data_IF_643122482472
#
_entry.id   IF_643122482472
#
_cell.length_a   1.000
_cell.length_b   1.000
_cell.length_c   1.000
_cell.angle_alpha   90.00
_cell.angle_beta   90.00
_cell.angle_gamma   90.00
#
_symmetry.space_group_name_H-M   'P 1'
#
loop_
_entity.id
_entity.type
_entity.pdbx_description
1 polymer ?
#
# COMPACT_ATOMS: atom_id res chain seq x y z
N UNK A 1 -2.36 -3.43 -24.37
CA UNK A 1 -3.11 -2.96 -23.85
C UNK A 1 -2.83 -1.02 -23.49
N UNK A 2 -1.62 -1.26 -22.25
CA UNK A 2 -1.23 -0.40 -21.66
C UNK A 2 -0.78 0.75 -22.69
N UNK A 3 -0.49 0.67 -23.88
CA UNK A 3 0.20 1.47 -24.64
C UNK A 3 -0.88 2.43 -25.91
N UNK A 4 -2.12 2.13 -25.54
CA UNK A 4 -3.42 2.32 -26.78
C UNK A 4 -3.93 3.32 -25.84
N UNK A 5 -4.45 4.67 -26.95
CA UNK A 5 -4.91 6.05 -26.61
C UNK A 5 -5.75 6.06 -26.71
N UNK A 6 -6.33 4.76 -27.63
CA UNK A 6 -7.90 5.01 -27.87
C UNK A 6 -9.24 5.03 -26.71
N UNK A 7 -9.47 6.36 -26.45
CA UNK A 7 -10.64 6.21 -25.33
C UNK A 7 -11.78 4.60 -25.45
N UNK A 8 -12.41 4.58 -26.80
CA UNK A 8 -13.30 3.15 -26.38
C UNK A 8 -12.77 1.66 -26.27
N UNK A 9 -11.41 1.75 -26.46
CA UNK A 9 -10.60 0.94 -26.14
C UNK A 9 -9.90 0.60 -24.53
N UNK A 10 -10.18 1.79 -23.98
CA UNK A 10 -9.45 2.46 -22.73
C UNK A 10 -10.80 1.70 -21.49
N UNK A 11 -12.38 2.36 -22.19
CA UNK A 11 -13.44 2.08 -21.61
C UNK A 11 -13.74 0.35 -21.68
N UNK A 12 -13.31 -0.26 -22.79
CA UNK A 12 -13.76 -1.21 -22.89
C UNK A 12 -12.96 -2.33 -21.94
N UNK A 13 -11.70 -1.79 -21.30
CA UNK A 13 -10.68 -2.55 -20.26
C UNK A 13 -11.21 -2.15 -19.03
N UNK A 14 -11.69 -1.34 -18.75
CA UNK A 14 -12.22 -0.81 -17.33
C UNK A 14 -13.88 -1.57 -17.07
N UNK A 15 -14.16 -1.47 -18.28
CA UNK A 15 -15.49 -2.48 -18.09
C UNK A 15 -15.29 -4.07 -17.80
N UNK A 16 -14.40 -4.52 -18.57
CA UNK A 16 -13.87 -5.87 -18.31
C UNK A 16 -13.13 -6.10 -17.14
N UNK A 17 -12.49 -5.26 -16.25
CA UNK A 17 -12.03 -5.07 -14.68
C UNK A 17 -13.21 -4.96 -14.15
N UNK A 18 -14.18 -4.10 -14.03
CA UNK A 18 -15.21 -4.38 -13.35
C UNK A 18 -15.92 -5.36 -13.50
N UNK A 19 -16.20 -6.22 -14.43
CA UNK A 19 -16.90 -7.70 -14.55
C UNK A 19 -16.23 -8.62 -13.93
N UNK A 20 -14.73 -8.24 -13.76
CA UNK A 20 -13.95 -9.51 -13.19
C UNK A 20 -13.58 -9.53 -11.09
N UNK A 21 -13.63 -7.97 -11.11
CA UNK A 21 -13.86 -8.25 -10.07
C UNK A 21 -15.30 -8.36 -9.08
N UNK A 22 -16.30 -7.95 -9.57
CA UNK A 22 -17.48 -8.52 -9.28
C UNK A 22 -17.88 -9.78 -9.44
N UNK A 23 -17.30 -10.20 -10.22
CA UNK A 23 -17.77 -11.52 -10.22
C UNK A 23 -16.50 -12.21 -9.22
N UNK A 24 -16.05 -11.78 -8.99
CA UNK A 24 -14.69 -12.60 -7.24
C UNK A 24 -15.11 -11.64 -6.31
N UNK A 25 -15.53 -10.63 -6.00
CA UNK A 25 -16.07 -9.36 -4.89
C UNK A 25 -16.92 -8.97 -4.77
N UNK A 26 -18.28 -9.21 -5.81
CA UNK A 26 -19.47 -8.53 -5.69
C UNK A 26 -19.36 -7.04 -5.69
N UNK A 27 -20.28 -6.17 -4.88
CA UNK A 27 -20.63 -4.61 -4.77
C UNK A 27 -19.28 -4.63 -3.59
N UNK A 28 -18.70 -5.81 -3.02
CA UNK A 28 -17.72 -5.33 -1.96
C UNK A 28 -16.40 -4.64 -1.70
N UNK A 29 -16.03 -3.87 -1.57
CA UNK A 29 -14.42 -2.81 -1.38
C UNK A 29 -14.19 -2.92 0.09
N UNK A 30 -13.09 -3.46 0.14
CA UNK A 30 -12.35 -3.52 1.42
C UNK A 30 -11.83 -1.80 1.92
N UNK A 31 -11.63 -1.99 3.14
CA UNK A 31 -10.51 -0.46 3.85
C UNK A 31 -9.69 -0.63 4.22
N UNK A 32 -8.97 -0.48 4.31
CA UNK A 32 -7.66 -0.45 5.17
C UNK A 32 -7.46 1.06 5.69
N UNK A 33 -7.17 1.02 7.01
CA UNK A 33 -6.79 1.99 8.11
C UNK A 33 -5.22 1.81 8.36
N UNK A 34 -4.55 3.33 7.87
CA UNK A 34 -2.81 3.41 8.09
C UNK A 34 -3.02 3.77 8.67
N UNK A 35 -1.77 3.10 9.83
CA UNK A 35 -0.82 3.86 11.04
C UNK A 35 0.32 4.15 10.10
N UNK A 36 0.87 5.87 9.78
CA UNK A 36 2.13 5.93 9.40
C UNK A 36 2.61 6.42 11.24
N UNK A 37 3.66 5.16 11.18
CA UNK A 37 3.94 5.67 13.04
C UNK A 37 5.19 5.99 13.39
N UNK A 38 5.98 6.35 12.17
CA UNK A 38 7.34 6.43 12.24
C UNK A 38 8.09 7.36 10.46
N UNK A 39 8.69 8.45 10.94
CA UNK A 39 9.28 8.81 9.37
C UNK A 39 10.51 8.53 9.30
N UNK A 40 10.54 8.20 10.57
CA UNK A 40 12.39 8.06 10.30
C UNK A 40 12.93 6.89 9.51
N UNK A 41 13.60 6.87 8.16
CA UNK A 41 14.37 6.05 7.28
C UNK A 41 15.41 6.05 7.37
N UNK A 42 16.39 4.82 7.36
CA UNK A 42 17.83 4.58 7.61
C UNK A 42 18.04 5.12 5.49
N UNK A 43 17.62 4.71 4.53
CA UNK A 43 17.48 4.93 3.24
C UNK A 43 17.19 6.38 2.28
N UNK A 44 17.96 6.28 1.26
CA UNK A 44 17.94 7.47 0.48
C UNK A 44 17.24 7.18 -0.84
N UNK A 45 16.21 6.80 -0.83
CA UNK A 45 15.42 6.55 -1.94
C UNK A 45 15.31 7.92 -2.57
N UNK A 46 15.61 7.91 -4.03
CA UNK A 46 15.27 9.24 -4.78
C UNK A 46 13.93 10.14 -4.89
N UNK A 47 12.66 8.82 -5.04
CA UNK A 47 11.70 9.38 -4.86
C UNK A 47 10.87 9.61 -3.58
N UNK A 48 11.49 9.23 -2.03
CA UNK A 48 10.73 9.11 -0.77
C UNK A 48 10.73 10.28 -0.40
N UNK A 49 9.59 10.89 0.04
CA UNK A 49 10.21 12.06 1.28
C UNK A 49 9.83 11.55 2.19
N UNK A 50 10.31 10.64 2.94
CA UNK A 50 10.68 10.09 4.23
C UNK A 50 12.62 9.73 3.90
N UNK A 51 13.34 9.87 2.61
CA UNK A 51 14.16 9.39 2.58
C UNK A 51 15.61 10.23 3.94
N UNK A 52 16.27 9.47 3.88
CA UNK A 52 17.49 10.04 5.48
C UNK A 52 18.02 11.26 5.18
N UNK A 53 18.17 11.58 4.03
CA UNK A 53 18.84 12.68 3.91
C UNK A 53 17.85 14.17 3.88
N UNK A 54 16.50 13.81 3.47
CA UNK A 54 15.22 14.92 3.12
C UNK A 54 15.34 15.64 5.08
N UNK A 55 15.58 17.23 4.90
CA UNK A 55 15.64 17.99 5.89
C UNK A 55 13.43 18.44 6.28
N UNK A 56 13.15 17.19 6.89
CA UNK A 56 11.95 17.04 7.06
C UNK A 56 11.52 17.03 8.48
N UNK A 57 10.50 17.67 9.23
CA UNK A 57 9.62 17.34 10.14
C UNK A 57 9.63 15.40 10.59
N UNK A 58 10.16 15.01 11.70
CA UNK A 58 10.07 13.80 11.84
C UNK A 58 9.07 13.39 13.34
N UNK A 59 8.74 12.13 13.25
CA UNK A 59 8.09 11.75 14.33
C UNK A 59 8.11 10.40 14.60
N UNK A 60 8.05 9.88 15.58
CA UNK A 60 7.78 8.18 15.92
C UNK A 60 7.11 8.53 17.21
N UNK A 61 5.31 7.98 16.57
CA UNK A 61 4.13 8.12 17.88
C UNK A 61 4.93 6.59 18.88
N UNK A 62 4.17 6.86 20.08
CA UNK A 62 4.55 6.24 21.23
C UNK A 62 3.60 4.64 20.89
N UNK A 63 3.76 3.49 21.61
CA UNK A 63 3.14 2.56 21.25
C UNK A 63 1.44 2.87 21.78
N UNK A 64 1.23 3.77 22.89
CA UNK A 64 0.10 4.33 23.13
C UNK A 64 -1.03 4.91 21.90
N UNK A 65 -0.17 5.65 21.30
CA UNK A 65 -0.57 7.03 20.57
C UNK A 65 -1.03 6.12 18.87
N UNK A 66 -0.02 4.49 18.82
CA UNK A 66 -0.10 4.06 18.03
C UNK A 66 -1.10 2.72 17.91
N UNK A 67 -1.37 2.26 18.98
CA UNK A 67 -3.05 2.13 19.61
C UNK A 67 -4.09 2.54 19.44
N UNK A 68 -3.71 3.87 20.14
CA UNK A 68 -5.00 4.48 20.09
C UNK A 68 -5.63 4.90 18.61
N UNK A 69 -4.61 5.18 17.85
CA UNK A 69 -4.94 5.26 16.30
C UNK A 69 -5.45 4.20 15.74
N UNK A 70 -5.41 3.01 16.18
CA UNK A 70 -5.84 1.59 15.74
C UNK A 70 -6.88 1.58 15.84
N UNK A 71 -7.51 1.62 17.25
CA UNK A 71 -8.61 1.90 17.84
C UNK A 71 -9.54 2.77 17.19
N UNK A 72 -8.95 3.69 17.00
CA UNK A 72 -10.33 4.79 16.35
C UNK A 72 -10.46 4.19 14.59
N UNK A 73 -9.12 3.82 14.03
CA UNK A 73 -9.75 3.27 13.09
C UNK A 73 -10.67 2.21 12.38
N UNK A 74 -10.14 1.19 13.64
CA UNK A 74 -11.23 -0.30 14.07
C UNK A 74 -12.89 0.34 14.54
N UNK A 75 -12.94 1.20 15.14
CA UNK A 75 -14.46 1.97 15.66
C UNK A 75 -14.87 2.64 14.44
N UNK A 76 -14.25 2.96 12.75
CA UNK A 76 -14.98 3.56 12.00
C UNK A 76 -15.43 2.17 10.93
N UNK A 77 -15.26 1.26 11.11
CA UNK A 77 -15.32 0.21 10.32
C UNK A 77 -14.46 -0.48 9.02
N UNK A 78 -13.08 0.07 9.25
CA UNK A 78 -11.72 -0.50 8.28
C UNK A 78 -11.58 -2.35 8.89
N UNK A 79 -11.38 -3.08 7.73
CA UNK A 79 -11.19 -4.43 7.32
C UNK A 79 -9.66 -4.54 8.24
N UNK A 80 -8.37 -3.97 8.07
CA UNK A 80 -7.52 -4.36 8.61
C UNK A 80 -6.65 -3.12 9.16
N UNK A 81 -5.58 -3.37 9.46
CA UNK A 81 -4.75 -1.93 10.32
C UNK A 81 -3.39 -2.11 9.82
N UNK A 82 -2.97 -1.35 8.88
CA UNK A 82 -1.80 -1.19 7.97
C UNK A 82 -0.76 -0.53 8.94
N UNK A 83 0.31 -1.29 9.88
CA UNK A 83 1.33 -0.37 10.36
C UNK A 83 2.10 -0.50 9.35
N UNK A 84 2.77 0.99 9.40
CA UNK A 84 3.61 1.73 7.98
C UNK A 84 4.70 2.51 8.59
N UNK A 85 6.22 2.55 8.50
CA UNK A 85 6.84 3.11 8.98
C UNK A 85 7.89 3.16 7.51
N UNK A 86 9.00 4.16 7.78
CA UNK A 86 10.18 4.50 7.44
C UNK A 86 11.06 3.13 7.80
N UNK A 87 12.42 2.69 7.14
CA UNK A 87 13.25 1.82 8.16
C UNK A 87 13.83 2.44 9.06
N UNK A 88 13.53 2.47 10.29
CA UNK A 88 13.67 3.15 11.07
C UNK A 88 14.66 2.15 11.97
N UNK A 89 15.93 2.99 12.38
CA UNK A 89 17.24 1.77 13.26
C UNK A 89 16.35 1.93 14.38
N UNK A 90 16.05 2.39 15.20
CA UNK A 90 15.20 2.06 16.43
C UNK A 90 14.20 1.36 16.52
N UNK A 91 13.64 1.10 15.66
CA UNK A 91 12.54 -0.49 15.84
C UNK A 91 13.18 -1.68 14.78
N UNK A 92 13.93 -1.30 14.12
CA UNK A 92 14.39 -2.61 13.39
C UNK A 92 15.64 -2.85 14.48
N UNK A 93 16.48 -2.20 14.85
CA UNK A 93 17.95 -2.94 15.80
C UNK A 93 17.73 -2.60 17.12
N UNK A 94 17.03 -1.71 17.90
CA UNK A 94 17.11 -1.45 19.38
C UNK A 94 15.81 -2.45 20.09
N UNK A 95 14.68 -2.21 19.26
CA UNK A 95 13.39 -2.45 19.92
C UNK A 95 12.54 -2.45 19.07
N UNK A 96 12.94 -4.12 18.23
CA UNK A 96 11.64 -4.52 17.79
C UNK A 96 10.60 -5.14 18.34
N UNK A 97 11.10 -5.74 19.72
CA UNK A 97 9.99 -6.19 20.26
C UNK A 97 8.54 -5.17 20.87
N UNK A 98 8.85 -3.60 20.82
CA UNK A 98 8.19 -2.75 20.73
C UNK A 98 6.68 -2.99 19.43
N UNK A 99 7.27 -3.17 18.00
CA UNK A 99 6.82 -3.46 17.06
C UNK A 99 5.66 -4.57 17.41
N UNK A 100 6.51 -5.85 17.63
CA UNK A 100 5.84 -6.94 18.34
C UNK A 100 4.80 -6.95 19.56
N UNK A 101 4.55 -6.09 20.43
CA UNK A 101 4.00 -5.61 21.88
C UNK A 101 2.54 -4.81 21.00
N UNK A 102 2.98 -3.83 19.86
CA UNK A 102 1.87 -2.57 19.04
C UNK A 102 0.95 -3.78 18.45
N UNK A 103 1.77 -4.93 18.11
CA UNK A 103 1.03 -5.56 17.20
C UNK A 103 -0.06 -6.40 17.78
N UNK A 104 0.61 -6.73 18.88
CA UNK A 104 0.06 -7.86 19.90
C UNK A 104 -1.73 -7.17 20.11
N UNK A 105 -0.99 -6.25 20.75
CA UNK A 105 -2.29 -5.18 21.52
C UNK A 105 -3.56 -4.73 20.49
N UNK A 106 -2.76 -4.29 19.04
CA UNK A 106 -3.86 -3.73 18.24
C UNK A 106 -5.11 -5.45 17.67
N UNK A 107 -4.67 -6.37 17.44
CA UNK A 107 -4.97 -7.62 17.47
C UNK A 107 -6.10 -7.98 18.72
N UNK A 108 -5.29 -8.15 19.94
CA UNK A 108 -6.44 -8.34 21.15
C UNK A 108 -7.47 -7.19 21.21
N UNK A 109 -7.21 -6.03 20.86
CA UNK A 109 -8.46 -4.93 20.99
C UNK A 109 -9.26 -4.67 20.38
N UNK A 110 -9.01 -4.99 18.90
CA UNK A 110 -9.35 -4.46 17.77
C UNK A 110 -10.44 -5.92 17.09
N UNK A 111 -9.56 -7.14 17.20
CA UNK A 111 -9.97 -8.61 16.60
C UNK A 111 -9.55 -8.57 15.19
N UNK A 112 -8.78 -7.33 14.58
CA UNK A 112 -8.60 -6.92 13.31
C UNK A 112 -7.29 -7.63 12.47
N UNK A 113 -7.10 -8.28 11.50
CA UNK A 113 -6.09 -8.21 11.14
C UNK A 113 -4.67 -7.06 11.20
N UNK A 114 -3.61 -7.58 10.95
CA UNK A 114 -2.60 -6.67 10.77
C UNK A 114 -1.79 -6.83 9.55
N UNK A 115 -1.51 -5.44 8.69
CA UNK A 115 -0.34 -5.47 8.03
C UNK A 115 0.82 -4.68 9.07
N UNK A 116 2.14 -5.14 8.25
CA UNK A 116 2.79 -4.53 8.32
C UNK A 116 4.23 -4.32 6.97
N UNK A 117 4.28 -3.12 7.34
CA UNK A 117 4.93 -2.48 6.26
C UNK A 117 6.30 -1.71 6.68
N UNK A 118 7.22 -2.39 7.17
CA UNK A 118 8.20 -2.09 7.76
C UNK A 118 9.55 -2.19 7.12
N UNK A 119 9.61 -2.04 5.56
CA UNK A 119 10.60 -2.41 5.09
C UNK A 119 11.67 -3.90 5.35
N UNK A 120 12.87 -3.40 4.91
CA UNK A 120 13.89 -5.28 5.09
C UNK A 120 14.02 -4.88 6.42
N UNK A 121 13.48 -6.22 6.92
CA UNK A 121 13.56 -6.72 8.31
C UNK A 121 14.39 -8.14 7.95
N UNK A 122 14.99 -8.38 9.40
CA UNK A 122 16.08 -9.58 9.43
C UNK A 122 14.96 -11.26 9.35
N UNK A 123 15.43 -12.13 8.72
CA UNK A 123 14.67 -13.26 8.45
C UNK A 123 14.05 -13.57 10.34
N UNK A 124 14.84 -13.86 11.28
CA UNK A 124 14.32 -13.96 12.80
C UNK A 124 13.16 -12.74 13.20
N UNK A 125 13.11 -11.54 12.62
CA UNK A 125 12.05 -10.70 12.94
C UNK A 125 10.95 -11.11 11.37
N UNK A 126 11.11 -11.53 10.93
CA UNK A 126 10.14 -12.20 10.20
C UNK A 126 9.10 -13.47 10.73
N UNK A 127 9.76 -14.18 11.18
CA UNK A 127 9.62 -15.24 12.16
C UNK A 127 8.79 -15.35 13.16
N UNK A 128 8.80 -14.26 13.86
CA UNK A 128 8.69 -13.60 15.18
C UNK A 128 6.93 -12.68 14.72
N UNK A 129 7.32 -12.24 13.72
CA UNK A 129 6.14 -11.22 13.04
C UNK A 129 5.00 -12.82 12.51
N UNK A 130 5.20 -13.54 12.27
CA UNK A 130 4.44 -14.55 11.74
C UNK A 130 3.93 -15.64 12.81
N UNK A 131 4.93 -15.68 13.99
CA UNK A 131 4.43 -16.39 15.35
C UNK A 131 3.82 -15.61 15.74
N UNK A 132 3.64 -14.47 15.61
CA UNK A 132 2.09 -13.30 16.59
C UNK A 132 1.28 -13.47 15.65
N UNK A 133 1.14 -14.26 14.52
CA UNK A 133 -0.05 -14.23 13.30
C UNK A 133 -0.06 -12.88 12.66
N UNK A 134 0.76 -12.08 12.43
CA UNK A 134 0.90 -11.00 11.59
C UNK A 134 0.21 -11.25 9.98
N UNK A 135 -0.95 -11.46 9.52
CA UNK A 135 -1.30 -11.32 8.17
C UNK A 135 -0.73 -11.04 6.94
N UNK A 136 -0.30 -9.92 7.13
CA UNK A 136 0.67 -9.27 5.99
C UNK A 136 1.88 -8.91 6.11
N UNK A 137 2.35 -9.32 5.36
CA UNK A 137 3.98 -8.43 4.99
C UNK A 137 4.28 -7.29 3.87
N UNK A 138 3.98 -6.23 3.73
CA UNK A 138 4.11 -5.31 2.69
C UNK A 138 5.63 -5.02 2.33
N UNK A 139 6.06 -5.51 1.57
CA UNK A 139 7.43 -4.45 0.86
C UNK A 139 7.29 -4.62 -0.72
N UNK A 140 7.34 -3.21 -0.98
CA UNK A 140 7.65 -2.81 -2.36
C UNK A 140 8.57 -2.39 -3.15
N UNK A 141 8.97 -3.13 -4.23
CA UNK A 141 9.47 -3.01 -5.33
C UNK A 141 10.07 -1.89 -5.86
N UNK A 142 8.83 -1.42 -6.13
CA UNK A 142 8.57 -0.06 -7.11
C UNK A 142 9.23 -0.25 -8.52
N UNK A 143 9.93 -1.24 -8.98
CA UNK A 143 10.58 -1.73 -10.04
C UNK A 143 11.47 -3.33 -10.65
N UNK A 144 10.72 -3.99 -10.94
CA UNK A 144 11.40 -5.43 -11.08
C UNK A 144 12.61 -5.41 -12.34
N UNK A 145 12.69 -4.09 -12.61
CA UNK A 145 13.84 -3.78 -13.33
C UNK A 145 14.87 -3.27 -12.76
N UNK A 146 16.09 -3.79 -12.98
CA UNK A 146 17.30 -4.02 -11.52
C UNK A 146 18.43 -2.42 -11.82
N UNK A 147 18.12 -2.05 -13.02
CA UNK A 147 18.59 -0.88 -13.41
C UNK A 147 17.95 0.08 -12.89
N UNK A 148 16.15 0.47 -13.12
CA UNK A 148 15.85 1.28 -12.88
C UNK A 148 15.52 1.32 -10.54
N UNK A 149 15.95 0.15 -10.65
CA UNK A 149 15.57 -0.24 -9.03
C UNK A 149 16.88 0.29 -8.41
N UNK A 150 18.36 0.02 -9.06
CA UNK A 150 19.18 0.96 -8.38
C UNK A 150 19.51 2.14 -8.28
N UNK A 151 18.86 2.89 -9.21
CA UNK A 151 18.37 4.45 -9.80
C UNK A 151 17.23 4.84 -8.43
N UNK A 152 16.52 4.15 -8.19
CA UNK A 152 15.07 4.45 -7.16
C UNK A 152 15.65 4.14 -5.87
N UNK A 153 16.39 3.11 -5.43
CA UNK A 153 16.19 2.64 -3.60
C UNK A 153 18.06 2.76 -4.02
N UNK A 154 18.62 4.01 -4.15
CA UNK A 154 20.04 3.82 -3.71
C UNK A 154 20.51 3.35 -2.48
N UNK A 155 21.43 2.27 -3.09
CA UNK A 155 21.99 1.63 -1.72
C UNK A 155 21.48 0.60 -0.96
N UNK A 156 20.40 0.38 -1.43
CA UNK A 156 19.59 -1.03 -1.22
C UNK A 156 20.14 -2.30 -2.21
N UNK A 157 20.12 -3.50 -1.88
CA UNK A 157 20.04 -4.61 -2.48
C UNK A 157 18.62 -5.41 -2.94
N UNK A 158 18.42 -5.57 -4.15
CA UNK A 158 17.18 -5.79 -4.94
C UNK A 158 16.80 -7.10 -4.34
N UNK A 159 18.01 -8.20 -4.20
CA UNK A 159 17.29 -9.69 -3.77
C UNK A 159 17.65 -9.81 -2.55
N UNK A 160 17.73 -9.22 -1.30
CA UNK A 160 17.78 -8.56 0.27
C UNK A 160 16.34 -8.58 -0.20
N UNK A 161 15.66 -7.71 -0.60
CA UNK A 161 14.21 -7.18 -0.84
C UNK A 161 13.38 -8.46 -1.42
N UNK A 162 13.81 -8.94 -2.36
CA UNK A 162 13.34 -10.04 -3.14
C UNK A 162 13.08 -11.12 -1.69
N UNK A 163 14.16 -11.55 -1.36
CA UNK A 163 14.19 -12.73 -0.10
C UNK A 163 13.33 -11.92 1.01
N UNK A 164 12.93 -11.18 1.39
CA UNK A 164 12.16 -10.97 2.80
C UNK A 164 10.88 -11.42 2.34
N UNK A 165 10.15 -10.88 1.18
CA UNK A 165 9.21 -10.86 0.97
C UNK A 165 8.89 -12.40 0.63
N UNK A 166 9.82 -13.06 -0.01
CA UNK A 166 9.77 -15.15 -0.24
C UNK A 166 9.79 -15.25 0.94
N UNK A 167 10.64 -14.80 1.64
CA UNK A 167 10.89 -15.62 3.68
C UNK A 167 9.61 -15.21 4.12
N UNK A 168 8.89 -13.91 3.82
CA UNK A 168 7.44 -13.62 4.43
C UNK A 168 6.29 -14.94 4.20
N UNK A 169 6.35 -15.09 3.11
CA UNK A 169 5.48 -15.92 2.25
C UNK A 169 5.51 -17.92 2.96
N UNK A 170 7.04 -17.82 3.11
CA UNK A 170 7.49 -19.28 3.26
C UNK A 170 6.46 -19.56 4.60
N UNK A 171 6.93 -18.35 5.96
CA UNK A 171 6.32 -18.54 7.03
C UNK A 171 5.33 -18.38 7.46
N UNK A 172 4.30 -18.32 5.95
CA UNK A 172 2.64 -18.29 5.67
C UNK A 172 1.89 -16.66 5.79
N UNK A 173 3.17 -15.88 5.83
CA UNK A 173 2.40 -14.18 5.58
C UNK A 173 1.65 -14.32 4.64
N UNK A 174 0.81 -13.21 4.18
CA UNK A 174 0.24 -12.95 2.58
C UNK A 174 1.41 -11.63 1.99
N UNK A 175 1.64 -11.74 0.89
CA UNK A 175 2.53 -10.53 0.95
C UNK A 175 1.58 -9.52 -0.33
N UNK A 176 1.93 -8.50 0.16
CA UNK A 176 1.77 -7.01 -0.58
C UNK A 176 3.10 -6.67 -1.55
N UNK A 177 2.52 -6.81 -2.94
CA UNK A 177 4.16 -6.35 -4.03
C UNK A 177 3.41 -4.68 -4.53
N UNK A 178 4.08 -4.01 -4.79
CA UNK A 178 4.07 -2.83 -5.60
C UNK A 178 4.69 -1.80 -6.35
N UNK A 179 4.47 -1.47 -7.68
CA UNK A 179 4.82 -0.55 -8.46
C UNK A 179 4.71 1.05 -8.42
N UNK A 180 5.49 1.60 -9.06
CA UNK A 180 5.55 3.11 -9.28
C UNK A 180 5.57 3.80 -10.52
N UNK A 181 4.84 4.24 -10.82
CA UNK A 181 5.10 4.67 -12.36
C UNK A 181 5.43 6.11 -12.50
N UNK A 182 5.76 6.70 -13.58
CA UNK A 182 6.40 7.95 -13.67
C UNK A 182 7.58 8.03 -13.19
N UNK A 183 8.19 6.85 -13.00
CA UNK A 183 9.64 6.94 -12.26
C UNK A 183 10.64 6.23 -13.50
N UNK A 184 10.72 6.94 -14.74
CA UNK A 184 11.47 6.21 -15.98
C UNK A 184 11.61 4.98 -15.82
N UNK A 185 10.23 4.29 -15.70
CA UNK A 185 10.14 2.76 -16.39
C UNK A 185 9.49 2.83 -18.00
N UNK A 186 9.85 1.48 -18.43
CA UNK A 186 9.07 1.42 -19.87
C UNK A 186 7.66 0.61 -19.69
N UNK A 187 6.92 0.24 -20.67
CA UNK A 187 5.74 -0.30 -20.37
C UNK A 187 6.16 -1.88 -20.49
N UNK A 188 7.08 -2.31 -20.83
CA UNK A 188 8.06 -3.48 -20.60
C UNK A 188 8.25 -4.10 -19.09
N UNK A 189 8.85 -3.01 -18.74
CA UNK A 189 9.34 -3.16 -17.35
C UNK A 189 7.85 -3.12 -16.22
N UNK A 190 6.81 -2.33 -16.87
CA UNK A 190 5.51 -2.62 -16.44
C UNK A 190 5.24 -3.86 -16.38
N UNK A 191 5.10 -4.29 -17.62
CA UNK A 191 4.57 -6.04 -17.90
C UNK A 191 5.24 -6.79 -17.20
N UNK A 192 6.68 -6.73 -16.91
CA UNK A 192 7.32 -7.74 -16.46
C UNK A 192 7.49 -7.57 -14.88
N UNK A 193 7.43 -6.29 -14.03
CA UNK A 193 6.66 -6.31 -12.88
C UNK A 193 5.62 -6.93 -12.34
N UNK A 194 4.58 -7.19 -13.32
CA UNK A 194 3.40 -7.56 -13.37
C UNK A 194 3.51 -9.01 -13.16
N UNK A 195 4.08 -9.98 -13.96
CA UNK A 195 4.45 -10.92 -14.06
C UNK A 195 5.18 -11.44 -12.64
N UNK A 196 6.04 -10.43 -12.17
CA UNK A 196 6.92 -11.03 -11.63
C UNK A 196 5.99 -11.16 -10.00
N UNK A 197 4.88 -10.52 -10.13
CA UNK A 197 4.08 -9.88 -8.60
C UNK A 197 3.43 -11.43 -8.41
N UNK A 198 3.63 -12.27 -10.02
CA UNK A 198 2.34 -13.34 -9.72
C UNK A 198 3.41 -14.39 -9.40
N UNK A 199 4.79 -14.36 -9.84
CA UNK A 199 5.69 -15.37 -9.30
C UNK A 199 6.00 -15.40 -7.96
N UNK A 200 5.93 -14.01 -7.44
CA UNK A 200 5.73 -13.78 -6.13
C UNK A 200 4.88 -14.19 -5.09
N UNK A 201 4.32 -14.43 -6.07
CA UNK A 201 2.37 -15.29 -5.46
C UNK A 201 1.89 -13.99 -4.77
N UNK A 202 2.10 -13.09 -4.50
CA UNK A 202 1.53 -11.77 -3.97
C UNK A 202 0.09 -12.04 -4.06
N UNK A 203 -0.39 -11.62 -3.34
CA UNK A 203 -1.70 -11.40 -2.90
C UNK A 203 -2.42 -10.06 -2.84
N UNK A 204 -1.66 -9.50 -2.83
CA UNK A 204 -2.18 -8.15 -2.96
C UNK A 204 -1.43 -7.41 -4.22
N UNK A 205 -1.76 -7.10 -5.03
CA UNK A 205 -0.55 -6.00 -6.40
C UNK A 205 -1.33 -4.75 -6.31
N UNK A 206 -0.09 -4.03 -6.48
CA UNK A 206 -0.33 -2.46 -5.92
C UNK A 206 0.55 -1.93 -7.12
N UNK A 207 -0.56 -0.52 -7.66
CA UNK A 207 0.68 0.13 -8.91
C UNK A 207 0.48 1.75 -8.53
N UNK A 208 1.17 2.47 -7.91
CA UNK A 208 0.70 3.85 -7.69
C UNK A 208 1.61 4.69 -8.78
N UNK A 209 1.09 5.92 -8.75
CA UNK A 209 1.21 7.26 -9.85
C UNK A 209 2.47 7.78 -8.66
N UNK A 210 3.87 8.15 -9.40
CA UNK A 210 4.79 8.99 -8.81
C UNK A 210 4.16 10.33 -8.57
N UNK A 211 4.46 11.21 -7.23
CA UNK A 211 4.06 12.38 -7.00
C UNK A 211 5.66 13.07 -6.43
N UNK A 212 5.88 14.07 -7.11
CA UNK A 212 7.38 14.87 -6.72
C UNK A 212 7.44 15.04 -5.56
N UNK A 213 8.34 14.90 -4.84
CA UNK A 213 8.38 15.26 -3.04
C UNK A 213 9.34 16.31 -3.09
N UNK A 214 8.96 17.30 -2.26
CA UNK A 214 10.02 18.21 -1.92
C UNK A 214 11.15 17.99 -1.62
N UNK A 215 12.83 18.42 -1.48
CA UNK A 215 13.66 17.63 -1.19
C UNK A 215 14.39 16.57 -1.31
N UNK A 216 13.87 15.77 -2.14
CA UNK A 216 13.89 14.62 -3.03
C UNK A 216 14.42 14.60 -4.54
N UNK A 217 15.48 14.13 -4.70
CA UNK A 217 16.19 14.45 -6.28
C UNK A 217 15.17 14.22 -7.61
N UNK A 218 14.01 14.04 -7.06
CA UNK A 218 13.28 13.43 -8.06
C UNK A 218 12.03 14.67 -7.65
N UNK A 219 12.36 15.61 -7.24
CA UNK A 219 11.21 16.58 -6.86
C UNK A 219 11.04 17.73 -8.30
N UNK A 220 11.92 17.61 -9.21
CA UNK A 220 11.30 18.68 -10.65
C UNK A 220 11.11 17.61 -11.77
N UNK A 221 10.71 16.03 -10.96
CA UNK A 221 9.90 15.26 -12.20
C UNK A 221 8.29 16.02 -12.54
N UNK A 222 7.75 15.35 -13.70
CA UNK A 222 6.37 15.23 -13.64
C UNK A 222 5.89 14.56 -12.98
N UNK A 223 4.23 15.06 -12.06
CA UNK A 223 3.30 13.92 -12.03
C UNK A 223 3.25 12.88 -13.21
N UNK A 224 3.27 11.98 -12.43
CA UNK A 224 2.85 10.66 -13.10
C UNK A 224 1.41 10.81 -14.08
N UNK A 225 1.22 10.24 -15.17
CA UNK A 225 -0.41 10.11 -15.52
C UNK A 225 -0.74 8.95 -14.73
N UNK A 226 -2.31 9.79 -13.94
CA UNK A 226 -3.29 8.78 -13.64
C UNK A 226 -4.00 7.32 -14.42
N UNK A 227 -4.06 8.67 -15.32
CA UNK A 227 -4.96 6.77 -16.87
C UNK A 227 -4.05 5.86 -16.56
N UNK A 228 -2.52 6.13 -17.22
CA UNK A 228 -1.58 4.68 -16.91
C UNK A 228 -1.98 3.49 -15.57
N UNK A 229 -2.22 4.84 -14.39
CA UNK A 229 -2.06 3.75 -13.22
C UNK A 229 -3.40 3.17 -13.34
N UNK A 230 -4.31 3.63 -13.49
CA UNK A 230 -5.60 3.05 -13.77
C UNK A 230 -5.94 1.87 -14.98
N UNK A 231 -4.89 1.87 -15.66
CA UNK A 231 -4.55 1.26 -16.93
C UNK A 231 -4.36 -0.55 -16.49
N UNK A 232 -2.78 0.15 -15.99
CA UNK A 232 -2.64 -0.96 -14.95
C UNK A 232 -3.53 -1.61 -13.89
N UNK A 233 -4.22 -1.15 -12.90
CA UNK A 233 -4.69 -1.72 -12.04
C UNK A 233 -5.90 -2.54 -12.78
N UNK A 234 -6.24 -1.99 -14.14
CA UNK A 234 -7.19 -2.70 -15.21
C UNK A 234 -6.94 -4.13 -15.23
N UNK A 235 -5.41 -4.16 -16.01
CA UNK A 235 -4.76 -4.98 -16.12
C UNK A 235 -4.40 -6.04 -15.22
N UNK A 236 -3.48 -5.51 -14.15
CA UNK A 236 -3.65 -6.51 -13.03
C UNK A 236 -4.56 -7.34 -12.86
N UNK A 237 -5.73 -6.75 -12.85
CA UNK A 237 -7.56 -7.31 -12.22
C UNK A 237 -7.91 -8.63 -13.59
N UNK A 238 -7.58 -8.35 -14.65
CA UNK A 238 -7.67 -8.68 -15.47
C UNK A 238 -6.80 -10.07 -15.58
N UNK A 239 -5.47 -10.18 -15.01
CA UNK A 239 -4.68 -11.12 -14.43
C UNK A 239 -4.62 -11.88 -13.57
N UNK A 240 -5.07 -10.93 -12.50
CA UNK A 240 -5.11 -11.26 -10.98
C UNK A 240 -6.72 -11.44 -10.31
N UNK A 241 -7.54 -12.00 -10.63
CA UNK A 241 -8.98 -11.46 -10.69
C UNK A 241 -9.24 -11.75 -9.28
N UNK A 242 -8.58 -12.48 -8.37
CA UNK A 242 -9.14 -12.64 -7.02
C UNK A 242 -8.22 -12.36 -6.24
N UNK A 243 -7.13 -11.16 -6.78
CA UNK A 243 -6.14 -10.59 -6.08
C UNK A 243 -6.65 -9.40 -5.50
N UNK A 244 -6.30 -8.45 -3.99
CA UNK A 244 -6.36 -7.30 -3.63
C UNK A 244 -5.46 -6.35 -4.37
N UNK A 245 -6.24 -5.49 -5.19
CA UNK A 245 -6.03 -4.36 -6.25
C UNK A 245 -6.24 -3.29 -5.30
N UNK A 246 -5.13 -2.47 -4.50
CA UNK A 246 -5.52 -0.64 -3.91
C UNK A 246 -6.06 0.23 -4.79
N UNK A 247 -6.71 0.94 -4.52
CA UNK A 247 -6.81 2.40 -4.71
C UNK A 247 -6.72 3.35 -3.71
N UNK A 248 -5.25 3.35 -3.49
CA UNK A 248 -4.50 4.80 -2.59
C UNK A 248 -4.86 5.89 -2.33
N UNK A 249 -5.58 6.19 -1.22
CA UNK A 249 -5.96 7.76 -1.14
C UNK A 249 -4.67 8.92 -1.21
N UNK A 250 -3.28 7.94 -0.87
CA UNK A 250 -2.03 8.81 -0.56
C UNK A 250 -1.69 9.71 -1.97
N UNK A 251 -2.30 9.52 -3.32
CA UNK A 251 -1.76 10.33 -4.02
C UNK A 251 -2.37 11.67 -4.58
N UNK A 252 -3.71 11.34 -4.26
CA UNK A 252 -4.77 13.05 -4.74
C UNK A 252 -5.76 12.49 -3.48
N UNK A 253 -5.87 11.83 -2.40
CA UNK A 253 -7.06 11.66 -1.42
C UNK A 253 -7.86 11.35 -2.48
N UNK A 254 -9.14 11.28 -1.49
CA UNK A 254 -10.02 11.05 -1.97
C UNK A 254 -11.00 11.38 -3.38
N UNK A 255 -10.30 12.69 -4.35
CA UNK A 255 -10.59 12.66 -5.20
C UNK A 255 -10.26 11.71 -6.59
N UNK A 256 -9.08 11.23 -6.42
CA UNK A 256 -8.76 10.10 -7.71
C UNK A 256 -9.13 8.49 -7.36
N UNK A 257 -10.24 8.40 -6.15
CA UNK A 257 -10.50 7.16 -5.45
C UNK A 257 -11.60 6.67 -6.67
N UNK A 258 -12.51 7.09 -6.95
CA UNK A 258 -13.77 6.63 -8.24
C UNK A 258 -13.07 6.29 -9.47
N UNK A 259 -12.38 6.59 -9.88
CA UNK A 259 -10.84 6.11 -11.05
C UNK A 259 -10.36 5.02 -10.94
N UNK A 260 -9.93 4.72 -9.97
CA UNK A 260 -9.38 3.76 -9.65
C UNK A 260 -10.21 2.36 -8.95
N UNK A 261 -11.33 2.59 -8.49
CA UNK A 261 -12.12 1.62 -8.05
C UNK A 261 -12.94 1.20 -9.90
N UNK A 262 -13.20 2.16 -10.35
CA UNK A 262 -14.08 2.15 -11.98
C UNK A 262 -13.03 1.51 -13.03
N UNK A 263 -11.59 1.12 -12.64
CA UNK A 263 -10.57 0.65 -13.15
C UNK A 263 -10.52 -0.76 -12.81
N UNK A 264 -11.00 -1.63 -11.80
CA UNK A 264 -11.46 -2.60 -10.91
C UNK A 264 -10.53 -2.80 -9.60
N UNK A 265 -9.97 -1.83 -9.33
CA UNK A 265 -9.48 -2.09 -7.69
C UNK A 265 -10.81 -2.52 -6.67
N UNK A 266 -10.24 -2.97 -5.93
CA UNK A 266 -11.15 -3.49 -4.52
C UNK A 266 -11.35 -3.11 -3.10
N UNK A 267 -9.79 -2.43 -2.88
CA UNK A 267 -9.04 -2.31 -1.80
C UNK A 267 -9.09 -0.76 -1.56
N UNK A 268 -9.52 -0.01 -0.78
CA UNK A 268 -9.03 1.44 -0.73
C UNK A 268 -7.94 1.41 1.17
N UNK A 269 -7.33 2.50 0.35
CA UNK A 269 -6.27 2.33 1.07
C UNK A 269 -5.71 3.53 2.01
N UNK A 270 -4.76 3.71 2.97
CA UNK A 270 -4.46 4.68 3.67
C UNK A 270 -5.36 5.25 4.07
N UNK A 271 -6.52 5.35 4.56
CA UNK A 271 -7.56 5.62 5.77
C UNK A 271 -6.94 6.02 6.78
N UNK A 272 -7.10 7.09 7.17
CA UNK A 272 -6.58 7.70 8.40
C UNK A 272 -7.83 8.59 9.23
N UNK A 273 -7.53 8.28 10.55
CA UNK A 273 -8.72 8.88 11.43
C UNK A 273 -8.65 10.44 11.43
N UNK A 274 -8.73 11.50 11.41
CA UNK A 274 -8.70 12.81 11.28
C UNK A 274 -7.91 13.13 12.78
N UNK A 275 -7.17 14.35 12.49
CA UNK A 275 -6.28 14.50 13.77
C UNK A 275 -5.26 13.71 14.20
N UNK A 276 -4.90 12.63 13.65
CA UNK A 276 -3.96 11.80 14.13
C UNK A 276 -2.45 12.53 14.10
N UNK A 277 -2.10 13.59 13.59
CA UNK A 277 -1.20 14.46 13.40
C UNK A 277 -0.21 13.29 12.42
N UNK A 278 -0.60 12.23 11.51
CA UNK A 278 0.12 11.24 10.50
C UNK A 278 0.71 11.82 8.92
N UNK A 279 1.56 11.90 8.92
CA UNK A 279 2.32 11.95 7.41
C UNK A 279 2.40 11.09 6.30
N UNK A 280 1.53 11.08 4.96
CA UNK A 280 1.93 10.26 4.20
C UNK A 280 3.13 10.33 3.15
N UNK A 281 3.68 9.29 2.57
CA UNK A 281 5.22 9.08 1.96
C UNK A 281 4.88 9.58 0.44
N UNK A 282 3.54 10.11 -0.01
CA UNK A 282 3.61 10.57 -1.25
C UNK A 282 2.96 12.42 -0.86
N UNK A 283 2.46 12.78 0.42
CA UNK A 283 2.25 13.97 0.70
C UNK A 283 3.19 14.56 1.78
N UNK A 284 3.83 16.10 1.04
CA UNK A 284 4.83 16.76 2.21
C UNK A 284 4.38 17.39 3.33
N UNK A 285 2.50 16.94 3.87
CA UNK A 285 2.34 17.89 4.94
C UNK A 285 1.70 16.76 5.79
N UNK A 286 2.05 17.34 7.16
CA UNK A 286 1.78 16.51 8.48
C UNK A 286 0.08 16.41 8.85
N UNK A 287 -0.78 17.01 8.25
CA UNK A 287 -2.06 17.44 8.21
C UNK A 287 -2.74 16.72 6.90
N UNK A 288 -3.08 15.73 6.72
CA UNK A 288 -3.46 14.26 5.89
C UNK A 288 -4.87 14.75 5.70
N UNK A 289 -5.35 15.42 6.71
CA UNK A 289 -6.86 15.68 6.54
C UNK A 289 -7.58 16.64 5.56
N UNK A 290 -6.92 17.69 4.47
CA UNK A 290 -7.28 18.17 3.28
C UNK A 290 -7.82 17.01 2.00
N UNK A 291 -7.51 15.50 2.57
CA UNK A 291 -7.46 14.64 1.43
C UNK A 291 -9.08 13.85 1.62
N UNK A 292 -9.15 14.18 2.28
CA UNK A 292 -11.06 13.02 2.58
C UNK A 292 -10.40 12.34 3.20
N UNK A 293 -9.81 11.63 3.50
CA UNK A 293 -9.00 10.20 3.94
C UNK A 293 -9.99 9.12 5.26
N UNK A 294 -11.28 9.56 5.23
CA UNK A 294 -12.14 8.91 5.92
C UNK A 294 -13.41 7.67 5.81
N UNK A 295 -13.48 6.88 6.19
CA UNK A 295 -14.62 5.70 6.18
C UNK A 295 -15.50 6.48 5.76
N UNK A 296 -16.10 7.46 6.16
CA UNK A 296 -17.43 8.03 5.87
C UNK A 296 -17.31 8.79 4.56
N UNK A 297 -15.82 8.95 3.99
CA UNK A 297 -16.07 9.83 2.80
C UNK A 297 -15.91 8.93 1.66
N UNK A 298 -14.68 7.84 1.94
CA UNK A 298 -15.02 6.89 0.95
C UNK A 298 -15.97 6.28 0.52
N UNK A 299 -16.85 5.70 1.82
CA UNK A 299 -18.27 4.95 1.58
C UNK A 299 -19.29 5.81 0.61
N UNK A 300 -18.92 7.20 1.27
CA UNK A 300 -20.33 7.74 0.38
C UNK A 300 -20.35 8.00 -1.11
N UNK A 301 -18.59 8.07 -1.80
CA UNK A 301 -18.21 7.55 -3.02
C UNK A 301 -18.93 6.24 -3.65
N UNK A 302 -18.56 5.08 -2.70
CA UNK A 302 -18.78 3.76 -2.96
C UNK A 302 -20.56 3.86 -3.17
N UNK A 303 -21.38 4.28 -2.52
CA UNK A 303 -22.41 4.45 -2.65
C UNK A 303 -22.93 4.24 -3.82
N UNK A 304 -22.34 5.98 -3.97
CA UNK A 304 -22.69 6.50 -5.53
C UNK A 304 -22.73 5.67 -7.05
N UNK A 305 -21.57 4.79 -6.42
CA UNK A 305 -20.81 4.05 -7.68
C UNK A 305 -21.81 2.19 -7.31
N UNK A 306 -22.81 2.27 -6.57
CA UNK A 306 -23.51 0.95 -6.43
C UNK A 306 -22.60 -0.01 -5.48
N UNK A 307 -21.47 0.60 -4.82
CA UNK A 307 -20.58 -0.53 -3.97
C UNK A 307 -21.23 -0.48 -2.71
N UNK A 308 -19.95 -1.18 -1.96
CA UNK A 308 -20.19 -0.86 -0.47
C UNK A 308 -19.19 -1.78 0.27
N UNK A 309 -18.61 -1.14 1.55
CA UNK A 309 -17.23 -1.34 2.15
C UNK A 309 -18.00 -2.86 2.73
N UNK A 310 -16.93 -4.06 2.30
CA UNK A 310 -16.98 -5.43 2.86
C UNK A 310 -17.28 -5.20 4.99
N UNK A 311 -17.48 -6.22 4.97
CA UNK A 311 -17.25 -6.58 6.74
C UNK A 311 -16.60 -7.07 6.84
N UNK A 312 -15.78 -6.97 8.60
CA UNK A 312 -15.04 -7.95 8.63
C UNK A 312 -14.91 -9.21 8.77
N UNK A 313 -16.12 -10.17 8.53
CA UNK A 313 -16.32 -11.42 7.90
C UNK A 313 -16.10 -11.80 6.53
N UNK A 314 -16.70 -11.17 5.70
CA UNK A 314 -16.45 -10.90 4.54
C UNK A 314 -14.50 -10.93 4.32
N UNK A 315 -13.97 -9.84 5.00
CA UNK A 315 -12.42 -9.91 4.75
C UNK A 315 -11.70 -11.23 5.76
N UNK A 316 -12.03 -11.78 6.70
CA UNK A 316 -11.39 -13.07 7.25
C UNK A 316 -11.74 -14.12 6.40
N UNK A 317 -12.89 -13.93 5.81
CA UNK A 317 -13.22 -15.33 4.67
C UNK A 317 -12.39 -15.16 3.45
N UNK A 318 -11.64 -13.98 3.09
CA UNK A 318 -11.08 -13.88 1.90
C UNK A 318 -9.22 -14.06 2.34
N UNK A 319 -8.97 -14.19 3.70
CA UNK A 319 -7.41 -14.60 4.59
C UNK A 319 -7.90 -15.61 4.55
N UNK A 320 -9.04 -16.65 4.26
CA UNK A 320 -8.58 -18.35 4.40
C UNK A 320 -8.73 -18.88 3.42
N UNK A 321 -8.81 -18.36 2.12
CA UNK A 321 -8.92 -18.30 1.02
C UNK A 321 -6.69 -18.82 0.15
#
# INVERSE_FOLDING_TARGET
MLGREDPAETEELFNRARKAREAFFSNRIFLYGFVYFSTWCRNDCNFCYFRRSNKIERYRKTPEEIIAIAEALAKSGVNLIDLTMGEDLRFHREDFDAVLRVIKAIKELTGLPVMISPGVVTDDQIERLAELGTEWYALYQETHNRELFSRLRVNQDYDERMHAKLYAREKGMLVEEGILTGVGESLADIADSILEMGRIGARQVRVMSFVPQPGSPMEGFKKADSLLERKIIAVMRLMYPDALIPASLDIDGIKGLEGRIDAGANVITSIIPPRAGLAGVAQSTMDVEEGGRTVEEASAILRKMGLQPASAEEYKEYLSR
#
